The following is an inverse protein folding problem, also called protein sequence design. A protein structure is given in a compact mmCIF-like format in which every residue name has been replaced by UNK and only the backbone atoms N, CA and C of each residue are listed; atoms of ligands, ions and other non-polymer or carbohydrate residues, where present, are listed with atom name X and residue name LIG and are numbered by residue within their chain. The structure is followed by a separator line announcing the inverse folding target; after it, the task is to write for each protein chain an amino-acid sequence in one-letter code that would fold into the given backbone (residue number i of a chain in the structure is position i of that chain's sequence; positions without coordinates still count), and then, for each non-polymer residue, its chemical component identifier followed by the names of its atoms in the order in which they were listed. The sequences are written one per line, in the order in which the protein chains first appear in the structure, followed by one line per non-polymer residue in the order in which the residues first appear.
data_IF_687163128580
#
_entry.id   IF_687163128580
#
_cell.length_a   1.000
_cell.length_b   1.000
_cell.length_c   1.000
_cell.angle_alpha   90.00
_cell.angle_beta   90.00
_cell.angle_gamma   90.00
#
_symmetry.space_group_name_H-M   'P 1'
#
loop_
_entity.id
_entity.type
_entity.pdbx_description
1 polymer ?
#
# COMPACT_ATOMS: atom_id res chain seq x y z
N UNK A 1 -21.20 21.34 -19.96
CA UNK A 1 -21.07 20.65 -21.03
C UNK A 1 -22.37 19.52 -19.89
N UNK A 2 -22.57 18.99 -20.67
CA UNK A 2 -23.37 17.72 -20.17
C UNK A 2 -22.94 16.54 -19.63
N UNK A 3 -23.66 15.73 -18.53
CA UNK A 3 -22.56 14.79 -17.51
C UNK A 3 -22.64 13.29 -18.90
N UNK A 4 -21.59 12.56 -18.95
CA UNK A 4 -21.65 11.30 -19.48
C UNK A 4 -22.76 10.74 -19.31
N UNK A 5 -23.06 9.64 -20.37
CA UNK A 5 -24.75 8.72 -19.61
C UNK A 5 -24.14 8.43 -18.63
N UNK A 6 -22.72 7.38 -18.38
CA UNK A 6 -22.22 6.02 -17.28
C UNK A 6 -22.41 7.17 -16.27
N UNK A 7 -22.02 8.50 -16.25
CA UNK A 7 -22.24 8.90 -14.93
C UNK A 7 -23.60 9.49 -14.49
N UNK A 8 -24.45 9.71 -15.48
CA UNK A 8 -26.17 9.76 -14.93
C UNK A 8 -26.65 8.64 -14.16
N UNK A 9 -25.89 7.58 -15.11
CA UNK A 9 -26.60 6.23 -14.65
C UNK A 9 -26.38 5.48 -13.40
N UNK A 10 -24.88 5.97 -12.59
CA UNK A 10 -24.74 6.14 -11.38
C UNK A 10 -25.19 7.07 -10.91
N UNK A 11 -25.36 8.31 -10.90
CA UNK A 11 -25.86 9.34 -9.89
C UNK A 11 -27.61 8.74 -9.86
N UNK A 12 -27.92 8.24 -10.51
CA UNK A 12 -29.72 7.84 -10.54
C UNK A 12 -29.79 6.51 -9.83
N UNK A 13 -28.82 5.80 -9.75
CA UNK A 13 -29.04 4.67 -8.88
C UNK A 13 -28.31 5.20 -7.36
N UNK A 14 -27.97 6.28 -7.35
CA UNK A 14 -27.41 6.68 -5.47
C UNK A 14 -28.77 7.69 -5.45
N UNK A 15 -29.76 7.67 -6.12
CA UNK A 15 -31.00 8.86 -6.11
C UNK A 15 -30.25 10.10 -5.78
N UNK A 16 -29.30 10.93 -6.50
CA UNK A 16 -28.89 12.06 -6.56
C UNK A 16 -29.37 12.42 -7.69
N UNK A 17 -29.80 12.21 -8.95
CA UNK A 17 -30.96 12.71 -9.85
C UNK A 17 -31.99 11.61 -10.10
N UNK A 18 -33.16 12.67 -10.37
CA UNK A 18 -34.62 12.00 -10.62
C UNK A 18 -34.76 12.00 -12.07
N UNK A 19 -35.17 10.16 -12.21
CA UNK A 19 -35.29 9.89 -13.88
C UNK A 19 -36.28 10.64 -14.48
N UNK A 20 -37.22 11.73 -13.82
CA UNK A 20 -38.76 12.22 -14.19
C UNK A 20 -38.08 13.18 -15.35
N UNK A 21 -36.86 13.44 -15.20
CA UNK A 21 -36.02 14.74 -15.73
C UNK A 21 -34.93 14.55 -16.97
N UNK A 22 -34.80 12.87 -17.08
CA UNK A 22 -33.89 12.77 -18.50
C UNK A 22 -34.94 12.91 -19.60
N UNK A 23 -36.20 11.58 -19.35
CA UNK A 23 -36.88 11.44 -20.62
C UNK A 23 -37.27 12.69 -21.39
N UNK A 24 -37.07 13.75 -20.77
CA UNK A 24 -37.63 14.98 -22.01
C UNK A 24 -36.58 15.74 -22.88
N UNK A 25 -35.20 14.38 -22.93
CA UNK A 25 -33.98 15.03 -23.42
C UNK A 25 -33.89 13.70 -24.36
N UNK A 26 -34.52 12.68 -24.20
CA UNK A 26 -34.09 11.55 -25.09
C UNK A 26 -34.93 11.15 -26.39
N UNK A 27 -36.29 11.80 -26.43
CA UNK A 27 -36.98 11.42 -27.43
C UNK A 27 -36.57 12.57 -28.54
N UNK A 28 -35.53 13.19 -28.55
CA UNK A 28 -35.01 14.00 -29.91
C UNK A 28 -34.00 13.70 -30.38
N UNK A 29 -33.61 12.31 -30.23
CA UNK A 29 -32.21 12.04 -31.37
C UNK A 29 -32.50 10.45 -31.26
N UNK A 30 -33.24 9.82 -31.54
CA UNK A 30 -33.96 8.27 -32.04
C UNK A 30 -33.80 8.28 -33.93
N UNK A 31 -32.50 8.76 -34.71
CA UNK A 31 -32.75 8.35 -35.95
C UNK A 31 -30.67 8.11 -36.25
N UNK A 32 -30.76 7.35 -37.01
CA UNK A 32 -29.27 7.09 -37.04
C UNK A 32 -28.45 6.28 -36.01
N UNK A 33 -27.88 4.95 -35.59
CA UNK A 33 -26.92 4.54 -36.39
C UNK A 33 -27.20 2.72 -36.53
N UNK A 34 -26.88 2.22 -37.56
CA UNK A 34 -26.97 0.72 -37.88
C UNK A 34 -25.72 0.23 -38.09
N UNK A 35 -24.72 0.29 -37.28
CA UNK A 35 -23.45 0.31 -37.70
C UNK A 35 -22.90 -1.37 -36.42
N UNK A 36 -22.83 -2.37 -37.47
CA UNK A 36 -22.21 -3.58 -37.24
C UNK A 36 -20.87 -2.88 -35.47
N UNK A 37 -20.96 -3.59 -35.03
CA UNK A 37 -19.58 -4.19 -34.45
C UNK A 37 -19.27 -5.43 -34.45
N UNK A 38 -18.75 -6.12 -35.42
CA UNK A 38 -18.10 -7.86 -35.46
C UNK A 38 -17.37 -8.02 -34.64
N UNK A 39 -17.89 -8.86 -34.08
CA UNK A 39 -17.19 -9.73 -32.96
C UNK A 39 -16.25 -10.52 -33.30
N UNK A 40 -14.82 -10.22 -33.12
CA UNK A 40 -13.74 -11.24 -33.49
C UNK A 40 -13.44 -11.62 -32.52
N UNK A 41 -14.01 -13.26 -32.65
CA UNK A 41 -13.54 -14.43 -31.74
C UNK A 41 -11.80 -14.45 -31.85
N UNK A 42 -10.79 -14.12 -31.43
CA UNK A 42 -9.57 -14.04 -31.57
C UNK A 42 -9.21 -15.17 -30.38
N UNK A 43 -9.42 -16.52 -31.37
CA UNK A 43 -8.78 -18.04 -30.33
C UNK A 43 -7.30 -17.76 -30.52
N UNK A 44 -6.67 -16.81 -29.24
CA UNK A 44 -5.42 -17.17 -29.39
C UNK A 44 -4.54 -18.64 -28.57
N UNK A 45 -5.26 -19.94 -29.51
CA UNK A 45 -4.54 -20.98 -28.88
C UNK A 45 -3.64 -21.84 -29.67
N UNK A 46 -1.84 -21.72 -29.37
CA UNK A 46 -0.87 -22.18 -29.89
C UNK A 46 0.46 -21.46 -31.07
N UNK A 47 1.03 -21.25 -29.86
CA UNK A 47 2.59 -21.71 -30.55
C UNK A 47 3.06 -22.54 -29.88
N UNK A 48 3.11 -23.88 -29.61
CA UNK A 48 4.16 -24.93 -29.54
C UNK A 48 5.07 -23.66 -30.59
N UNK A 49 6.27 -23.67 -30.35
CA UNK A 49 7.66 -24.90 -29.98
C UNK A 49 9.11 -23.76 -29.74
N UNK A 50 9.71 -24.87 -28.96
CA UNK A 50 11.12 -25.31 -28.30
C UNK A 50 12.00 -24.27 -27.09
N UNK A 51 11.69 -24.66 -26.19
CA UNK A 51 13.44 -24.91 -25.80
C UNK A 51 14.31 -23.91 -24.67
N UNK A 52 14.10 -24.01 -23.14
CA UNK A 52 15.09 -24.25 -22.22
C UNK A 52 15.23 -24.36 -21.34
N UNK A 53 15.03 -25.38 -20.51
CA UNK A 53 14.87 -26.00 -19.30
C UNK A 53 16.11 -24.69 -18.56
N UNK A 54 15.92 -23.60 -17.39
CA UNK A 54 16.74 -22.92 -16.77
C UNK A 54 15.67 -22.66 -15.18
N UNK A 55 15.66 -23.85 -14.50
CA UNK A 55 15.91 -23.66 -12.70
C UNK A 55 14.75 -22.43 -12.06
N UNK A 56 14.01 -22.96 -11.33
CA UNK A 56 13.56 -21.86 -10.04
C UNK A 56 14.34 -21.94 -9.30
N UNK A 57 14.90 -20.32 -9.04
CA UNK A 57 15.94 -20.56 -7.93
C UNK A 57 15.32 -20.58 -6.15
N UNK A 58 15.34 -21.71 -5.87
CA UNK A 58 15.42 -22.07 -4.82
C UNK A 58 16.61 -21.07 -4.02
N UNK A 59 15.66 -20.52 -2.96
CA UNK A 59 16.72 -19.13 -2.21
C UNK A 59 17.52 -20.03 -1.23
N UNK A 60 18.54 -20.40 -1.95
CA UNK A 60 19.66 -20.23 -1.16
C UNK A 60 20.21 -19.47 -0.02
N UNK A 61 19.65 -20.16 1.21
CA UNK A 61 19.88 -19.58 2.31
C UNK A 61 21.49 -20.19 2.52
N UNK A 62 22.11 -18.57 2.08
CA UNK A 62 23.79 -18.66 2.38
C UNK A 62 23.93 -17.82 3.90
N UNK A 63 24.14 -18.63 4.65
CA UNK A 63 24.51 -18.36 6.39
C UNK A 63 26.10 -18.20 5.92
N UNK A 64 26.67 -16.94 6.20
CA UNK A 64 27.82 -16.73 7.10
C UNK A 64 27.76 -15.20 7.04
N UNK A 65 27.37 -14.52 7.92
CA UNK A 65 28.22 -13.51 8.40
C UNK A 65 27.61 -14.05 10.15
N UNK A 66 28.65 -14.11 11.35
CA UNK A 66 28.67 -13.67 12.45
C UNK A 66 28.69 -12.34 13.26
N UNK A 67 27.65 -11.64 13.04
CA UNK A 67 27.30 -10.76 14.41
C UNK A 67 26.05 -10.62 14.53
N UNK A 68 25.95 -10.22 15.76
CA UNK A 68 24.59 -10.20 16.17
C UNK A 68 23.56 -9.05 15.70
N UNK A 69 23.61 -8.43 14.55
CA UNK A 69 22.58 -7.91 14.14
C UNK A 69 21.65 -8.04 13.23
N UNK A 70 20.47 -8.68 13.35
CA UNK A 70 19.22 -8.93 13.19
C UNK A 70 18.91 -7.59 12.33
N UNK A 71 19.09 -7.30 11.07
CA UNK A 71 18.84 -6.24 9.97
C UNK A 71 17.15 -6.93 9.95
N UNK A 72 16.42 -5.92 10.89
CA UNK A 72 14.45 -5.73 10.45
C UNK A 72 14.90 -5.59 8.91
N UNK A 73 14.21 -6.56 8.20
CA UNK A 73 13.87 -6.51 6.56
C UNK A 73 13.32 -5.48 6.35
N UNK A 74 13.54 -4.42 6.32
CA UNK A 74 12.49 -3.09 6.01
C UNK A 74 11.22 -3.58 5.08
N UNK A 75 10.18 -3.84 5.54
CA UNK A 75 8.83 -3.67 4.60
C UNK A 75 8.79 -2.42 3.56
N UNK A 76 9.02 -2.78 2.82
CA UNK A 76 9.00 -1.85 1.40
C UNK A 76 7.41 -1.11 1.19
N UNK A 77 7.42 -0.03 1.74
CA UNK A 77 6.03 0.65 1.64
C UNK A 77 5.71 0.97 0.31
N UNK A 78 4.43 0.86 -0.30
CA UNK A 78 4.27 1.66 -1.82
C UNK A 78 3.97 3.06 -1.65
N UNK A 79 4.18 3.97 -2.16
CA UNK A 79 3.58 5.66 -2.33
C UNK A 79 2.32 5.78 -3.01
N UNK A 80 1.96 4.66 -2.43
CA UNK A 80 0.04 4.55 -2.98
C UNK A 80 -0.95 5.76 -2.57
N UNK A 81 -1.42 6.55 -3.28
CA UNK A 81 -2.53 7.78 -2.45
C UNK A 81 -3.56 7.16 -1.75
N UNK A 82 -3.93 5.95 -2.30
CA UNK A 82 -4.99 5.08 -1.81
C UNK A 82 -4.88 4.02 -0.64
N UNK A 83 -3.55 4.50 -0.15
CA UNK A 83 -3.11 3.20 1.18
C UNK A 83 -3.73 3.75 2.00
N UNK A 84 -4.13 4.88 2.61
CA UNK A 84 -4.77 4.83 4.04
C UNK A 84 -6.42 4.29 3.96
N UNK A 85 -6.52 3.71 3.14
CA UNK A 85 -7.70 3.11 2.51
C UNK A 85 -7.63 1.59 3.08
N UNK A 86 -8.57 1.64 3.92
CA UNK A 86 -8.53 -0.31 4.74
C UNK A 86 -8.81 -1.23 3.72
N UNK A 87 -9.97 -0.47 2.74
CA UNK A 87 -10.08 -1.62 1.58
C UNK A 87 -9.61 -1.61 0.92
N UNK A 88 -8.42 -0.64 0.46
CA UNK A 88 -7.39 -0.99 -0.74
C UNK A 88 -6.16 -1.63 -0.28
N UNK A 89 -5.77 -3.06 -0.98
CA UNK A 89 -4.68 -3.53 -0.76
C UNK A 89 -4.13 -3.27 -1.93
N UNK A 90 -2.40 -3.00 -1.53
CA UNK A 90 -1.33 -2.77 -2.94
C UNK A 90 -1.16 -3.78 -3.73
N UNK A 91 -1.81 -3.64 -4.76
CA UNK A 91 -0.92 -4.77 -5.87
C UNK A 91 0.16 -4.55 -6.66
N UNK A 92 0.96 -4.67 -7.41
CA UNK A 92 1.89 -4.89 -8.40
C UNK A 92 1.55 -3.64 -8.74
N UNK A 93 0.30 -3.16 -9.88
CA UNK A 93 0.14 -1.67 -10.05
C UNK A 93 0.35 -0.45 -9.68
N UNK A 94 -0.04 -0.90 -8.11
CA UNK A 94 0.52 0.52 -7.38
C UNK A 94 2.15 0.37 -7.19
N UNK A 95 3.16 -0.44 -7.13
CA UNK A 95 4.47 -0.27 -6.75
C UNK A 95 4.69 0.22 -8.02
N UNK A 96 4.36 0.03 -9.56
CA UNK A 96 5.00 0.37 -10.80
C UNK A 96 4.12 1.72 -10.62
N UNK A 97 3.32 2.08 -10.66
CA UNK A 97 2.33 3.58 -10.52
C UNK A 97 3.22 4.48 -9.97
N UNK A 98 3.67 4.29 -8.42
CA UNK A 98 3.98 5.21 -7.67
C UNK A 98 5.00 4.99 -6.65
N UNK A 99 5.64 3.99 -7.15
CA UNK A 99 6.73 3.35 -7.01
C UNK A 99 7.29 3.13 -5.12
N UNK A 100 7.94 2.65 -4.75
CA UNK A 100 8.62 2.17 -3.37
C UNK A 100 8.88 3.23 -2.66
N UNK A 101 8.40 3.49 -0.94
CA UNK A 101 8.92 4.20 -0.34
C UNK A 101 9.96 3.74 0.53
N UNK A 102 11.08 4.43 0.81
CA UNK A 102 11.79 4.07 1.76
C UNK A 102 11.83 5.35 3.12
N UNK A 103 12.43 4.77 4.32
CA UNK A 103 12.25 5.63 5.47
C UNK A 103 13.26 6.66 5.30
N UNK A 104 12.81 7.77 4.85
CA UNK A 104 13.84 9.16 4.48
C UNK A 104 13.46 10.47 5.60
N UNK A 105 14.15 10.47 6.74
CA UNK A 105 13.29 11.41 7.76
C UNK A 105 14.29 12.36 7.84
N UNK A 106 13.59 13.38 8.09
CA UNK A 106 13.89 15.16 7.83
C UNK A 106 14.93 15.67 8.56
N UNK A 107 16.41 15.86 8.38
CA UNK A 107 17.24 16.37 9.33
C UNK A 107 16.85 16.91 10.78
N UNK A 108 15.66 17.47 10.36
CA UNK A 108 15.18 18.33 11.95
C UNK A 108 14.72 16.98 12.83
N UNK A 109 13.98 16.48 12.21
CA UNK A 109 13.18 15.21 12.87
C UNK A 109 13.98 13.98 13.06
N UNK A 110 14.97 13.85 12.81
CA UNK A 110 16.51 13.02 13.02
C UNK A 110 17.16 13.37 14.63
N UNK A 111 17.18 14.86 14.64
CA UNK A 111 17.81 15.36 15.32
C UNK A 111 17.12 15.49 16.77
N UNK A 112 15.51 15.68 16.47
CA UNK A 112 14.79 15.41 18.11
C UNK A 112 15.05 14.30 17.94
N UNK A 113 14.74 13.39 17.11
CA UNK A 113 14.92 11.76 17.73
C UNK A 113 15.94 11.31 18.32
N UNK A 114 16.99 11.70 17.90
CA UNK A 114 18.51 11.38 18.47
C UNK A 114 18.47 11.99 20.06
N UNK A 115 17.82 13.32 20.34
CA UNK A 115 18.59 14.18 21.34
C UNK A 115 17.40 13.42 22.16
N UNK A 116 15.80 12.65 21.98
CA UNK A 116 14.96 12.20 22.74
C UNK A 116 15.81 10.96 23.29
N UNK A 117 16.13 10.16 22.46
CA UNK A 117 17.20 8.79 23.04
C UNK A 117 18.28 9.06 23.95
N UNK A 118 19.00 10.11 23.31
CA UNK A 118 19.75 10.82 24.99
C UNK A 118 19.44 10.67 25.82
N UNK A 119 18.47 11.34 25.78
CA UNK A 119 17.62 11.50 27.54
C UNK A 119 17.00 10.57 28.12
N UNK A 120 16.14 9.49 27.43
CA UNK A 120 15.86 8.05 27.48
C UNK A 120 15.90 7.15 26.94
N UNK A 121 17.42 6.82 27.10
CA UNK A 121 17.59 5.45 26.51
C UNK A 121 16.96 4.32 26.24
N UNK A 122 17.03 2.99 25.61
CA UNK A 122 16.26 2.46 25.34
C UNK A 122 17.07 1.15 26.24
N UNK A 123 15.86 0.18 26.61
CA UNK A 123 16.76 -0.91 27.80
C UNK A 123 16.98 -2.30 26.87
N UNK A 124 17.78 -2.89 26.86
CA UNK A 124 18.60 -4.26 26.08
C UNK A 124 17.22 -4.68 24.96
N UNK A 125 16.20 -5.00 25.60
CA UNK A 125 15.34 -5.45 24.73
C UNK A 125 14.15 -5.02 24.23
N UNK A 126 14.31 -3.81 23.97
CA UNK A 126 13.96 -3.07 23.27
C UNK A 126 14.39 -2.80 22.19
N UNK A 127 13.66 -2.57 20.71
CA UNK A 127 14.74 -2.25 19.54
C UNK A 127 13.92 -0.59 18.60
N UNK A 128 14.58 0.18 18.32
CA UNK A 128 13.84 0.87 17.28
C UNK A 128 13.50 0.72 15.85
N UNK A 129 12.60 0.58 15.50
CA UNK A 129 11.85 0.60 14.30
C UNK A 129 11.52 1.66 13.41
N UNK A 130 11.95 1.44 12.07
CA UNK A 130 11.25 2.78 11.44
C UNK A 130 10.20 2.52 10.77
N UNK A 131 9.40 3.47 10.67
CA UNK A 131 8.04 3.19 9.60
C UNK A 131 8.42 4.50 8.22
N UNK A 132 8.30 3.69 7.53
CA UNK A 132 8.42 4.04 6.30
C UNK A 132 7.05 5.51 6.19
N UNK A 133 6.22 4.80 6.59
CA UNK A 133 5.00 5.23 6.15
C UNK A 133 4.63 6.66 6.84
N UNK A 134 4.76 6.97 8.14
CA UNK A 134 5.32 8.22 8.51
C UNK A 134 6.72 8.80 8.64
N UNK A 135 7.20 8.55 8.17
CA UNK A 135 8.75 8.92 8.60
C UNK A 135 9.06 9.31 9.84
N UNK A 136 8.92 8.02 10.91
CA UNK A 136 9.32 8.09 12.57
C UNK A 136 9.59 6.76 13.01
N UNK A 137 10.42 6.60 14.03
CA UNK A 137 10.47 5.34 14.73
C UNK A 137 9.59 5.21 15.58
N UNK A 138 9.04 3.56 15.81
CA UNK A 138 8.16 3.24 16.84
C UNK A 138 9.44 2.07 17.73
N UNK A 139 8.77 1.88 18.42
CA UNK A 139 9.53 1.13 19.89
C UNK A 139 9.53 -0.34 19.43
N UNK A 140 9.76 -1.55 19.72
CA UNK A 140 9.43 -2.93 19.75
C UNK A 140 10.09 -3.85 21.02
N UNK A 141 9.66 -4.44 21.88
CA UNK A 141 9.91 -5.02 22.83
C UNK A 141 10.46 -6.47 22.06
N UNK A 142 11.37 -7.19 21.31
CA UNK A 142 12.05 -8.31 20.87
C UNK A 142 11.23 -9.66 21.98
N UNK A 143 11.15 -9.39 23.18
CA UNK A 143 10.58 -10.62 24.26
C UNK A 143 9.13 -10.45 24.60
N UNK A 144 8.54 -9.42 24.92
CA UNK A 144 7.38 -9.20 25.30
C UNK A 144 6.20 -9.38 23.84
N UNK A 145 6.70 -8.48 22.60
CA UNK A 145 6.04 -8.22 21.23
C UNK A 145 5.61 -6.88 21.77
N UNK A 146 5.78 -6.24 22.46
CA UNK A 146 5.19 -4.92 22.95
C UNK A 146 5.61 -3.77 22.21
N UNK A 147 4.86 -2.73 21.66
CA UNK A 147 4.97 -1.70 21.23
C UNK A 147 4.45 -0.57 21.65
N UNK A 148 5.60 0.47 21.52
CA UNK A 148 5.39 1.96 21.81
C UNK A 148 6.27 3.46 20.63
N UNK A 149 5.19 4.06 20.70
CA UNK A 149 5.44 5.29 19.88
C UNK A 149 6.50 6.19 19.78
N UNK A 150 6.70 5.67 22.11
CA UNK A 150 8.24 6.51 22.62
C UNK A 150 9.19 5.90 23.16
N UNK A 151 10.43 5.89 23.66
CA UNK A 151 11.13 4.91 23.88
C UNK A 151 10.32 4.37 25.79
N UNK A 152 10.44 3.50 25.91
CA UNK A 152 10.01 3.08 27.49
C UNK A 152 9.82 3.72 28.21
N UNK A 153 11.14 4.17 28.72
CA UNK A 153 11.68 4.83 29.67
C UNK A 153 11.15 6.18 29.66
N UNK A 154 10.38 6.77 28.44
CA UNK A 154 9.85 8.13 28.18
C UNK A 154 8.29 8.14 29.40
N UNK A 155 8.02 9.38 29.80
CA UNK A 155 6.99 9.67 30.83
C UNK A 155 5.82 9.40 30.16
N UNK A 156 5.57 9.64 29.35
CA UNK A 156 4.35 10.21 28.05
C UNK A 156 4.12 8.46 26.87
N UNK A 157 5.28 7.73 27.66
CA UNK A 157 5.18 6.66 26.72
C UNK A 157 4.02 5.48 26.94
N UNK A 158 3.56 5.02 25.99
CA UNK A 158 2.06 4.34 26.22
C UNK A 158 2.60 3.22 25.76
N UNK A 159 2.55 1.62 26.36
CA UNK A 159 3.25 0.14 25.79
C UNK A 159 2.19 0.10 25.68
N UNK A 160 1.89 -1.20 24.32
CA UNK A 160 0.84 -1.58 23.77
C UNK A 160 1.23 -3.29 23.48
N UNK A 161 0.52 -4.19 23.28
CA UNK A 161 0.56 -5.22 23.07
C UNK A 161 0.70 -5.09 20.97
N UNK A 162 1.43 -5.77 20.18
CA UNK A 162 1.46 -5.65 18.60
C UNK A 162 0.06 -5.96 18.27
N UNK A 163 -0.28 -5.15 17.26
CA UNK A 163 -1.52 -5.62 16.43
C UNK A 163 -1.76 -7.05 15.94
N UNK A 164 -0.82 -8.05 15.30
CA UNK A 164 -0.85 -9.32 15.22
C UNK A 164 -1.12 -9.97 16.30
N UNK A 165 -1.07 -9.74 17.77
CA UNK A 165 -1.87 -10.29 19.09
C UNK A 165 -3.29 -10.02 19.55
N UNK A 166 -3.42 -8.82 18.90
CA UNK A 166 -5.20 -7.98 19.68
C UNK A 166 -5.78 -9.52 18.30
#
# INVERSE_FOLDING_TARGET
MPLSSALQARLIERGILNATNINAALDASAENDEKSEEVFAESYDEREDHHSSTTIPKKTVSSNTSTADIQIEFEECIKCPNKWNPYHTCVEYCKKRYGSKHYTPDSSTEKRRRKMLKKYPLPNNWREVPDANLDRCYYWNLETDEVSWLPPSHPRSHITQSAIKL
#
